data_IF_188293092526
#
_entry.id   IF_188293092526
#
_cell.length_a   1.000
_cell.length_b   1.000
_cell.length_c   1.000
_cell.angle_alpha   90.00
_cell.angle_beta   90.00
_cell.angle_gamma   90.00
#
_symmetry.space_group_name_H-M   'P 1'
#
loop_
_entity.id
_entity.type
_entity.pdbx_description
1 polymer ?
#
# COMPACT_ATOMS: atom_id res chain seq x y z
N UNK A 1 -31.37 -12.41 -5.64
CA UNK A 1 -30.67 -14.22 -5.78
C UNK A 1 -29.65 -14.34 -6.74
N UNK A 2 -28.34 -13.35 -6.82
CA UNK A 2 -27.28 -13.48 -7.67
C UNK A 2 -26.47 -15.05 -7.77
N UNK A 3 -26.87 -15.83 -6.54
CA UNK A 3 -26.62 -17.03 -6.57
C UNK A 3 -26.86 -18.00 -7.74
N UNK A 4 -28.16 -17.77 -8.03
CA UNK A 4 -28.92 -18.58 -8.96
C UNK A 4 -29.06 -19.20 -10.52
N UNK A 5 -28.41 -18.02 -11.08
CA UNK A 5 -27.75 -17.69 -12.32
C UNK A 5 -26.46 -18.81 -12.75
N UNK A 6 -25.76 -18.36 -11.77
CA UNK A 6 -24.10 -18.64 -11.76
C UNK A 6 -24.10 -20.67 -11.44
N UNK A 7 -25.16 -21.21 -11.07
CA UNK A 7 -25.05 -22.26 -10.87
C UNK A 7 -25.72 -23.07 -12.12
N UNK A 8 -26.62 -22.12 -12.81
CA UNK A 8 -27.35 -22.87 -13.73
C UNK A 8 -26.23 -23.21 -15.41
N UNK A 9 -25.16 -22.15 -15.37
CA UNK A 9 -24.57 -22.09 -16.56
C UNK A 9 -23.15 -23.07 -16.46
N UNK A 10 -22.61 -23.30 -15.43
CA UNK A 10 -21.88 -23.89 -14.79
C UNK A 10 -22.17 -25.82 -14.37
N UNK A 11 -23.78 -25.68 -14.07
CA UNK A 11 -24.28 -27.30 -14.35
C UNK A 11 -24.25 -27.73 -15.61
N UNK A 12 -24.18 -26.82 -16.98
CA UNK A 12 -24.61 -27.53 -18.00
C UNK A 12 -23.38 -27.86 -19.03
N UNK A 13 -21.90 -27.06 -17.94
CA UNK A 13 -21.03 -27.25 -18.41
C UNK A 13 -20.10 -28.67 -17.97
N UNK A 14 -20.57 -29.34 -17.33
CA UNK A 14 -20.44 -30.63 -16.54
C UNK A 14 -19.24 -30.55 -15.56
N UNK A 15 -18.86 -29.65 -14.88
CA UNK A 15 -17.80 -29.40 -13.86
C UNK A 15 -17.88 -30.23 -12.26
N UNK A 16 -16.96 -31.23 -12.31
CA UNK A 16 -17.52 -32.08 -11.63
C UNK A 16 -16.88 -31.92 -10.06
N UNK A 17 -16.97 -30.95 -9.47
CA UNK A 17 -16.60 -30.27 -7.89
C UNK A 17 -16.82 -28.66 -8.11
N UNK A 18 -17.86 -28.35 -7.58
CA UNK A 18 -18.52 -26.72 -7.62
C UNK A 18 -17.26 -25.91 -6.12
N UNK A 19 -17.13 -26.52 -5.26
CA UNK A 19 -16.74 -26.47 -3.95
C UNK A 19 -15.23 -25.84 -4.20
N UNK A 20 -14.51 -26.82 -5.05
CA UNK A 20 -13.12 -26.93 -4.84
C UNK A 20 -12.42 -25.41 -6.05
N UNK A 21 -13.67 -25.37 -6.86
CA UNK A 21 -13.04 -24.00 -7.79
C UNK A 21 -13.94 -22.96 -7.28
N UNK A 22 -14.72 -22.44 -6.27
CA UNK A 22 -15.07 -21.32 -6.00
C UNK A 22 -14.58 -20.85 -4.52
N UNK A 23 -13.40 -21.78 -4.02
CA UNK A 23 -12.81 -21.72 -2.65
C UNK A 23 -11.30 -21.38 -2.81
N UNK A 24 -10.76 -21.66 -3.98
CA UNK A 24 -9.30 -20.90 -4.79
C UNK A 24 -9.23 -19.55 -4.79
N UNK A 25 -9.63 -18.67 -3.41
CA UNK A 25 -9.31 -17.21 -3.16
C UNK A 25 -7.84 -16.73 -3.42
N UNK A 26 -7.48 -17.11 -5.02
CA UNK A 26 -6.10 -16.84 -4.78
C UNK A 26 -6.34 -14.91 -5.13
N UNK A 27 -5.26 -14.20 -4.08
CA UNK A 27 -5.22 -12.95 -3.91
C UNK A 27 -3.80 -12.68 -5.27
N UNK A 28 -4.73 -12.52 -6.56
CA UNK A 28 -3.76 -11.77 -7.44
C UNK A 28 -3.23 -10.36 -6.72
N UNK A 29 -1.98 -10.60 -6.16
CA UNK A 29 -1.06 -9.35 -6.06
C UNK A 29 -0.99 -8.71 -7.27
N UNK A 30 -1.41 -7.08 -7.16
CA UNK A 30 -1.68 -6.74 -8.38
C UNK A 30 -0.13 -5.96 -8.71
N UNK A 31 0.34 -6.34 -9.91
CA UNK A 31 1.61 -5.13 -10.19
C UNK A 31 1.22 -3.40 -9.40
N UNK A 32 1.82 -3.31 -8.35
CA UNK A 32 1.82 -1.90 -8.19
C UNK A 32 2.84 -1.54 -9.39
N UNK A 33 2.48 -1.22 -10.31
CA UNK A 33 3.20 0.50 -11.21
C UNK A 33 3.18 1.24 -10.90
N UNK A 34 3.90 2.40 -10.45
CA UNK A 34 3.85 3.50 -9.95
C UNK A 34 3.23 4.56 -10.73
N UNK A 35 2.93 4.69 -11.89
CA UNK A 35 2.90 5.56 -12.86
C UNK A 35 1.57 6.64 -13.24
N UNK A 36 0.36 6.13 -11.87
CA UNK A 36 -0.52 7.02 -12.07
C UNK A 36 -1.13 8.09 -11.20
N UNK A 37 0.06 8.61 -10.55
CA UNK A 37 0.10 9.42 -9.54
C UNK A 37 -0.30 10.85 -10.15
N UNK A 38 -1.41 11.19 -10.27
CA UNK A 38 -1.98 12.42 -10.58
C UNK A 38 -3.35 12.44 -9.51
N UNK A 39 -3.03 13.61 -8.36
CA UNK A 39 -3.96 13.74 -7.17
C UNK A 39 -5.18 14.48 -6.72
N UNK A 40 -6.34 14.17 -6.47
CA UNK A 40 -7.12 14.46 -5.44
C UNK A 40 -7.26 16.29 -5.76
N UNK A 41 -8.86 16.52 -5.99
CA UNK A 41 -9.38 17.84 -5.27
C UNK A 41 -9.83 17.73 -3.92
N UNK A 42 -9.38 18.03 -2.53
CA UNK A 42 -10.10 18.10 -1.45
C UNK A 42 -9.03 18.25 -0.07
N UNK A 43 -10.08 19.65 0.51
CA UNK A 43 -9.63 20.72 1.63
C UNK A 43 -9.46 19.63 2.53
N UNK A 44 -8.86 18.68 3.02
CA UNK A 44 -8.75 18.24 4.39
C UNK A 44 -7.67 18.15 4.30
N UNK A 45 -6.56 18.75 5.02
CA UNK A 45 -5.27 18.48 5.56
C UNK A 45 -5.01 17.55 6.47
N UNK A 46 -3.78 16.52 5.75
CA UNK A 46 -3.61 15.71 6.61
C UNK A 46 -3.58 15.53 8.11
N UNK A 47 -4.28 14.55 8.92
CA UNK A 47 -4.03 15.23 10.58
C UNK A 47 -3.02 14.85 10.66
N UNK A 48 -1.78 16.21 11.56
CA UNK A 48 -0.77 16.06 11.69
C UNK A 48 -0.77 16.12 13.30
N UNK A 49 -0.56 14.79 14.07
CA UNK A 49 -0.99 14.85 15.89
C UNK A 49 0.35 15.28 16.20
N UNK A 50 0.65 15.82 17.43
CA UNK A 50 1.66 16.46 18.37
C UNK A 50 1.25 15.51 19.18
N UNK A 51 2.49 14.96 19.85
CA UNK A 51 2.23 14.18 21.00
C UNK A 51 2.82 14.75 22.52
N UNK A 52 2.73 13.95 23.34
CA UNK A 52 3.15 14.67 24.87
C UNK A 52 4.33 14.64 24.57
N UNK A 53 4.91 16.24 25.29
CA UNK A 53 6.16 16.55 25.11
C UNK A 53 6.85 16.31 26.44
N UNK A 54 8.38 15.55 26.30
CA UNK A 54 9.05 15.97 27.55
C UNK A 54 10.53 17.31 27.60
N UNK A 55 11.02 17.39 28.75
CA UNK A 55 11.70 18.46 28.71
C UNK A 55 11.23 19.87 29.28
N UNK A 56 12.27 20.81 29.20
CA UNK A 56 11.67 22.45 29.49
C UNK A 56 11.43 23.80 28.56
N UNK A 57 11.23 24.83 28.84
CA UNK A 57 10.97 25.54 27.91
C UNK A 57 12.00 26.61 27.32
N UNK A 58 13.31 26.17 27.48
CA UNK A 58 14.32 26.88 27.52
C UNK A 58 14.64 26.70 25.75
N UNK A 59 15.50 27.43 25.30
CA UNK A 59 15.77 26.99 23.78
C UNK A 59 14.96 28.15 22.68
N UNK A 60 15.69 27.54 21.28
CA UNK A 60 14.12 28.18 20.51
C UNK A 60 13.22 27.03 19.87
N UNK A 61 12.15 27.44 19.47
CA UNK A 61 11.30 26.43 18.94
C UNK A 61 11.46 26.05 17.53
N UNK A 62 11.01 24.81 17.48
CA UNK A 62 11.14 24.16 16.55
C UNK A 62 9.66 23.19 16.23
N UNK A 63 9.83 23.25 14.62
CA UNK A 63 8.45 22.19 14.22
C UNK A 63 8.56 22.00 12.85
N UNK A 64 8.62 20.42 13.18
CA UNK A 64 8.82 19.85 11.22
C UNK A 64 7.46 19.37 10.28
N UNK A 65 6.36 20.05 10.87
CA UNK A 65 5.03 20.49 10.58
C UNK A 65 5.46 20.80 8.72
N UNK A 66 6.11 21.90 8.54
CA UNK A 66 6.41 22.48 7.34
C UNK A 66 6.89 21.53 6.45
N UNK A 67 7.42 20.36 6.69
CA UNK A 67 7.69 19.21 5.82
C UNK A 67 6.41 18.91 4.58
N UNK A 68 5.56 18.19 6.12
CA UNK A 68 4.43 17.48 5.84
C UNK A 68 3.20 18.16 5.12
N UNK A 69 3.45 19.63 5.14
CA UNK A 69 2.36 20.92 4.45
C UNK A 69 2.72 20.97 3.49
N UNK A 70 4.32 20.55 2.42
CA UNK A 70 4.98 21.09 1.45
C UNK A 70 4.67 19.83 0.53
N UNK A 71 5.00 18.43 1.12
CA UNK A 71 5.11 17.27 0.68
C UNK A 71 4.42 16.49 1.39
N UNK A 72 3.12 15.44 0.95
CA UNK A 72 2.40 15.12 1.64
C UNK A 72 2.60 13.45 2.01
N UNK A 73 3.90 13.26 0.50
CA UNK A 73 4.22 12.03 0.60
C UNK A 73 5.65 11.81 0.82
N UNK A 74 5.97 12.95 1.98
CA UNK A 74 7.27 12.45 2.70
C UNK A 74 7.29 11.81 4.03
N UNK A 75 8.12 10.86 3.68
CA UNK A 75 8.22 10.16 4.80
C UNK A 75 10.03 10.10 6.07
N UNK A 76 9.91 9.57 6.68
CA UNK A 76 11.27 9.54 7.63
C UNK A 76 11.96 8.75 6.93
N UNK A 77 13.15 9.03 6.62
CA UNK A 77 14.37 7.77 5.65
C UNK A 77 15.05 7.80 6.75
N UNK A 78 15.93 8.55 7.77
CA UNK A 78 16.92 8.42 8.04
C UNK A 78 16.45 9.37 9.77
N UNK A 79 16.77 8.85 10.99
CA UNK A 79 16.80 9.53 12.24
C UNK A 79 18.33 9.24 12.20
N UNK A 80 18.97 10.71 12.92
CA UNK A 80 20.27 10.47 13.47
C UNK A 80 19.75 11.11 14.30
N UNK A 81 20.85 10.49 15.66
CA UNK A 81 21.23 11.45 17.20
C UNK A 81 22.98 12.40 16.79
N UNK A 82 22.70 13.14 17.83
CA UNK A 82 24.35 13.37 18.50
C UNK A 82 23.94 13.46 19.81
N UNK A 83 25.03 12.41 20.56
CA UNK A 83 24.90 12.65 22.23
C UNK A 83 26.50 12.15 22.47
N UNK A 84 26.07 12.95 23.65
CA UNK A 84 27.45 12.78 25.01
C UNK A 84 27.20 12.35 26.09
N UNK A 85 26.37 13.04 27.49
CA UNK A 85 25.74 12.56 28.61
C UNK A 85 24.49 13.10 28.52
N UNK A 86 24.00 13.94 27.34
CA UNK A 86 22.37 14.41 27.13
C UNK A 86 22.88 14.64 25.54
N UNK A 87 21.21 14.40 25.22
CA UNK A 87 21.31 14.42 23.64
C UNK A 87 21.41 15.94 22.76
N UNK A 88 22.66 16.08 22.40
CA UNK A 88 23.61 17.43 21.55
C UNK A 88 22.48 17.90 20.34
N UNK A 89 21.80 16.78 19.92
CA UNK A 89 21.21 16.85 18.68
C UNK A 89 19.96 15.80 18.37
N UNK A 90 18.99 16.14 17.50
CA UNK A 90 18.20 15.00 16.63
C UNK A 90 17.96 15.65 14.93
N UNK A 91 18.09 14.87 14.05
CA UNK A 91 17.98 15.33 12.38
C UNK A 91 16.91 13.99 12.26
N UNK A 92 15.91 14.68 11.18
CA UNK A 92 15.22 13.71 10.49
C UNK A 92 15.85 14.19 9.24
N UNK A 93 16.05 13.00 8.51
CA UNK A 93 16.35 13.12 7.16
C UNK A 93 15.04 12.43 6.14
N UNK A 94 14.22 12.76 5.03
CA UNK A 94 13.12 12.71 4.42
C UNK A 94 13.22 12.18 3.49
N UNK A 95 12.24 11.50 2.70
CA UNK A 95 12.06 10.64 1.21
C UNK A 95 12.65 11.40 0.34
N UNK A 96 11.73 12.97 -0.11
CA UNK A 96 11.69 14.17 -0.36
C UNK A 96 13.16 14.97 -0.42
N UNK A 97 14.20 13.95 0.23
CA UNK A 97 15.31 15.01 0.28
C UNK A 97 15.55 15.93 1.38
N UNK A 98 14.33 16.50 1.89
CA UNK A 98 14.05 17.47 3.44
C UNK A 98 15.36 17.03 4.57
N UNK A 99 15.81 17.99 5.01
CA UNK A 99 16.82 17.53 6.25
C UNK A 99 16.14 18.63 7.37
N UNK A 100 15.60 18.14 8.63
CA UNK A 100 15.36 18.91 9.58
C UNK A 100 16.79 18.84 10.85
N UNK A 101 17.16 19.43 11.26
CA UNK A 101 18.48 19.65 12.41
C UNK A 101 18.09 20.58 13.56
N UNK A 102 17.70 19.48 15.21
CA UNK A 102 17.42 20.43 15.49
C UNK A 102 18.51 20.14 16.69
N UNK A 103 19.31 20.90 17.81
CA UNK A 103 20.24 20.90 18.61
C UNK A 103 21.49 21.54 18.02
N UNK A 104 22.84 21.28 18.95
CA UNK A 104 24.10 21.88 18.90
C UNK A 104 24.98 20.15 18.11
N UNK A 105 26.26 20.82 17.61
CA UNK A 105 27.08 20.13 16.94
C UNK A 105 27.95 18.74 17.83
N UNK A 106 27.40 19.27 19.53
CA UNK A 106 27.97 17.90 20.52
C UNK A 106 27.86 16.76 20.08
N UNK A 107 28.67 15.82 21.21
CA UNK A 107 27.99 14.08 20.82
C UNK A 107 29.24 13.83 19.29
N UNK A 108 29.40 12.46 19.71
CA UNK A 108 28.86 11.62 18.18
C UNK A 108 27.85 11.35 17.94
N UNK A 109 27.77 11.57 16.37
CA UNK A 109 26.78 11.41 16.11
C UNK A 109 26.29 9.88 15.45
N UNK A 110 25.23 9.21 15.60
CA UNK A 110 24.79 8.16 14.84
C UNK A 110 23.03 7.74 14.35
N UNK A 111 23.10 7.25 13.47
CA UNK A 111 22.39 7.25 12.68
C UNK A 111 21.37 5.53 12.60
N UNK A 112 20.14 5.90 11.95
CA UNK A 112 19.01 4.59 11.88
C UNK A 112 18.38 5.30 10.86
N UNK A 113 19.04 4.54 9.50
CA UNK A 113 18.32 4.52 8.27
C UNK A 113 17.48 3.16 8.19
N UNK A 114 15.85 3.72 8.00
CA UNK A 114 15.03 2.61 7.83
C UNK A 114 14.96 1.37 7.06
N UNK A 115 14.56 0.72 6.75
CA UNK A 115 14.59 -0.35 5.78
C UNK A 115 13.35 -0.48 5.02
N UNK A 116 13.07 -0.81 4.01
CA UNK A 116 12.02 -0.43 3.29
C UNK A 116 10.42 -1.32 4.19
N UNK A 117 9.57 -0.87 4.13
CA UNK A 117 8.55 -0.81 5.20
C UNK A 117 8.58 -0.75 6.26
N UNK A 118 9.79 -0.47 7.44
CA UNK A 118 10.16 -0.18 8.42
C UNK A 118 9.70 1.09 9.09
N UNK A 119 8.63 1.06 10.37
CA UNK A 119 8.64 2.20 10.86
C UNK A 119 8.89 2.10 12.38
N UNK A 120 9.08 3.28 12.97
CA UNK A 120 9.24 3.55 14.01
C UNK A 120 7.68 2.77 15.15
N UNK A 121 8.31 2.68 16.01
CA UNK A 121 6.71 1.61 16.82
C UNK A 121 7.10 2.56 18.08
N UNK A 122 8.15 2.63 18.87
CA UNK A 122 8.22 3.84 19.96
C UNK A 122 9.35 4.44 20.37
N UNK A 123 9.09 5.26 20.56
CA UNK A 123 10.33 6.68 21.02
C UNK A 123 10.05 6.82 22.45
N UNK A 124 11.42 6.60 23.38
CA UNK A 124 11.16 6.70 25.13
C UNK A 124 12.24 8.01 25.24
N UNK A 125 11.94 9.19 25.44
CA UNK A 125 12.59 10.48 26.27
C UNK A 125 12.80 10.43 28.00
N UNK A 126 14.35 10.84 27.88
CA UNK A 126 14.42 10.88 29.25
C UNK A 126 14.64 12.64 29.73
N UNK A 127 14.44 13.17 30.68
CA UNK A 127 14.56 14.56 30.76
C UNK A 127 14.82 14.95 32.40
N UNK A 128 16.11 15.88 32.59
CA UNK A 128 16.47 16.04 33.69
C UNK A 128 16.86 17.40 33.90
N UNK A 129 17.53 17.93 34.87
CA UNK A 129 17.92 19.33 35.03
C UNK A 129 19.85 18.93 35.19
N UNK A 130 20.08 19.96 34.64
CA UNK A 130 21.23 20.63 34.54
C UNK A 130 21.37 21.83 34.52
N UNK A 131 22.44 22.38 35.53
CA UNK A 131 22.26 24.14 35.85
C UNK A 131 21.20 24.60 35.71
N UNK A 132 19.71 24.29 36.50
CA UNK A 132 19.13 24.93 36.13
C UNK A 132 18.21 25.18 34.53
N UNK A 133 18.42 24.41 33.52
CA UNK A 133 18.00 23.96 32.76
C UNK A 133 17.61 22.67 32.64
N UNK A 134 16.25 22.39 32.06
CA UNK A 134 15.95 20.81 31.86
C UNK A 134 15.85 21.00 30.84
N UNK A 135 16.58 19.20 30.57
CA UNK A 135 17.62 19.13 28.99
C UNK A 135 17.01 17.90 28.46
N UNK A 136 16.80 17.07 27.34
CA UNK A 136 16.43 16.07 26.66
C UNK A 136 17.93 14.74 27.47
N UNK A 137 17.90 14.27 28.35
CA UNK A 137 19.15 13.63 28.89
C UNK A 137 19.70 12.29 28.04
N UNK A 138 18.37 11.46 27.60
CA UNK A 138 18.13 10.26 26.75
C UNK A 138 17.48 9.98 25.44
N UNK A 139 17.55 9.60 24.67
CA UNK A 139 16.16 9.00 23.87
C UNK A 139 16.96 7.34 23.56
N UNK A 140 15.82 6.61 23.15
CA UNK A 140 16.05 5.13 23.03
C UNK A 140 14.35 5.57 21.41
N UNK A 141 14.97 4.75 20.66
CA UNK A 141 14.09 5.06 19.36
C UNK A 141 13.85 3.18 19.26
N UNK A 142 13.11 2.68 18.85
CA UNK A 142 12.38 1.45 18.25
C UNK A 142 11.66 0.71 17.30
N UNK A 143 12.15 0.37 16.27
CA UNK A 143 11.54 -0.15 14.77
C UNK A 143 10.52 -1.37 14.61
N UNK A 144 9.67 -1.53 13.90
CA UNK A 144 9.03 -2.78 13.78
C UNK A 144 10.06 -4.09 13.39
N UNK A 145 11.15 -3.61 13.21
CA UNK A 145 12.13 -5.05 12.50
C UNK A 145 13.10 -5.24 13.90
N UNK A 146 12.76 -4.46 15.10
CA UNK A 146 13.37 -4.22 16.56
C UNK A 146 14.66 -3.71 16.35
N UNK A 147 14.97 -3.10 15.75
CA UNK A 147 15.79 -2.06 15.66
C UNK A 147 16.18 -0.91 16.50
N UNK A 148 17.61 -0.36 17.15
CA UNK A 148 17.01 0.29 18.12
C UNK A 148 18.33 1.59 17.99
N UNK A 149 18.17 3.10 17.94
CA UNK A 149 18.62 4.00 18.40
C UNK A 149 18.72 4.46 19.42
N UNK A 150 20.05 4.20 20.08
CA UNK A 150 19.48 4.69 21.98
C UNK A 150 20.87 5.48 22.49
N UNK A 151 20.84 6.21 22.79
CA UNK A 151 21.62 6.97 23.83
C UNK A 151 21.63 7.82 24.53
N UNK A 152 22.43 8.55 25.50
CA UNK A 152 22.63 9.23 26.31
C UNK A 152 22.36 8.37 27.85
N UNK A 153 22.34 9.47 28.82
CA UNK A 153 21.85 8.94 30.42
C UNK A 153 21.24 9.13 30.49
N UNK A 154 20.18 7.80 30.91
CA UNK A 154 19.02 7.58 31.53
C UNK A 154 18.43 8.46 33.01
N UNK A 155 17.98 9.30 33.14
CA UNK A 155 17.83 10.15 34.19
C UNK A 155 16.16 10.46 34.38
N UNK A 156 16.37 10.96 35.40
CA UNK A 156 14.59 12.19 35.61
C UNK A 156 13.39 11.74 35.03
N UNK A 157 12.53 12.47 34.43
CA UNK A 157 11.43 11.89 33.74
C UNK A 157 11.14 11.25 32.52
N UNK A 158 10.42 9.96 32.48
CA UNK A 158 10.75 9.60 31.23
C UNK A 158 9.43 9.77 30.90
N UNK A 159 9.28 10.01 28.85
CA UNK A 159 7.90 9.92 28.56
C UNK A 159 7.96 9.33 27.29
N UNK A 160 7.31 8.43 27.39
CA UNK A 160 7.27 7.22 26.18
C UNK A 160 6.22 7.81 24.67
N UNK A 161 6.57 7.26 24.12
CA UNK A 161 5.46 7.70 23.03
C UNK A 161 4.98 6.34 21.80
N UNK A 162 3.89 5.90 21.45
CA UNK A 162 4.29 4.74 20.84
C UNK A 162 3.46 4.98 19.34
N UNK A 163 4.13 4.35 18.58
CA UNK A 163 3.15 4.49 17.00
C UNK A 163 2.89 3.14 16.17
N UNK A 164 1.87 2.86 15.29
CA UNK A 164 1.47 1.77 14.86
C UNK A 164 0.60 2.39 13.23
N UNK A 165 -0.13 1.19 12.79
CA UNK A 165 -0.45 0.98 11.75
C UNK A 165 -1.30 2.41 10.86
N UNK A 166 -1.98 3.20 12.30
CA UNK A 166 -2.86 4.35 12.10
C UNK A 166 -1.96 5.77 12.68
N UNK A 167 -1.47 5.37 13.15
CA UNK A 167 -0.11 6.38 13.49
C UNK A 167 1.16 6.18 13.47
N UNK A 168 2.11 7.03 12.50
CA UNK A 168 3.00 6.79 11.96
C UNK A 168 4.24 7.86 12.22
N UNK A 169 5.59 7.74 12.71
CA UNK A 169 5.92 8.90 13.11
C UNK A 169 6.61 9.38 11.69
N UNK A 170 6.62 10.80 11.79
CA UNK A 170 6.67 11.66 11.14
C UNK A 170 7.24 12.65 10.97
N UNK A 171 8.15 12.83 12.09
CA UNK A 171 9.26 14.23 12.75
C UNK A 171 8.94 14.99 13.69
N UNK A 172 9.82 15.83 14.75
CA UNK A 172 9.84 16.25 15.58
C UNK A 172 9.20 17.54 15.39
N UNK A 173 8.79 18.28 16.83
CA UNK A 173 8.35 19.58 17.45
C UNK A 173 9.13 19.39 18.93
N UNK A 174 9.48 20.59 19.24
CA UNK A 174 10.21 21.55 20.51
C UNK A 174 10.89 22.22 20.60
N UNK A 175 11.66 22.34 21.36
CA UNK A 175 12.69 23.36 21.65
C UNK A 175 14.37 22.95 21.99
N UNK A 176 15.25 23.72 21.05
CA UNK A 176 16.81 23.41 20.96
C UNK A 176 17.54 24.48 20.71
N UNK A 177 18.83 24.13 21.82
CA UNK A 177 19.84 25.72 21.43
C UNK A 177 21.31 24.97 21.13
N UNK A 178 22.26 24.67 21.83
CA UNK A 178 22.95 23.80 22.08
C UNK A 178 23.07 22.17 21.75
N UNK A 179 22.19 21.98 22.79
CA UNK A 179 21.58 20.96 23.31
C UNK A 179 20.34 20.64 23.05
N UNK A 180 19.12 19.82 22.90
CA UNK A 180 17.51 19.43 22.91
C UNK A 180 17.13 19.85 24.26
N UNK A 181 15.77 20.64 24.24
CA UNK A 181 15.51 21.51 25.82
C UNK A 181 14.24 20.54 26.18
N UNK A 182 13.42 20.50 24.47
CA UNK A 182 11.89 19.92 24.69
C UNK A 182 11.90 19.43 23.91
N UNK A 183 11.36 18.23 23.46
CA UNK A 183 10.99 17.01 22.24
C UNK A 183 9.59 16.52 22.80
N UNK A 184 8.83 16.88 21.01
CA UNK A 184 7.90 15.99 20.96
C UNK A 184 7.81 15.30 19.66
N UNK A 185 6.73 14.66 18.98
CA UNK A 185 6.68 13.74 18.49
C UNK A 185 5.59 13.83 17.37
N UNK A 186 5.62 14.26 16.00
CA UNK A 186 4.90 14.74 15.14
C UNK A 186 4.10 12.79 14.46
N UNK A 187 3.13 12.40 14.53
CA UNK A 187 2.21 11.49 13.87
C UNK A 187 1.36 11.62 12.53
N UNK A 188 1.23 10.97 12.03
CA UNK A 188 0.44 10.97 10.82
C UNK A 188 -0.23 10.36 10.38
N UNK A 189 -1.75 10.17 10.63
CA UNK A 189 -2.59 8.70 10.26
C UNK A 189 -1.94 8.85 8.53
N UNK A 190 -1.80 7.35 8.37
CA UNK A 190 -1.56 7.29 7.15
C UNK A 190 -2.68 7.11 5.99
N UNK A 191 -3.02 8.14 4.93
CA UNK A 191 -4.56 7.66 4.23
C UNK A 191 -3.88 6.21 3.76
N UNK A 192 -4.63 5.15 4.63
CA UNK A 192 -4.73 3.91 3.85
C UNK A 192 -5.22 4.63 2.29
N UNK A 193 -4.75 3.78 1.59
CA UNK A 193 -5.23 3.63 0.31
C UNK A 193 -6.69 3.29 0.26
N UNK A 194 -7.50 4.17 0.34
CA UNK A 194 -9.11 3.54 0.48
C UNK A 194 -8.75 2.92 -1.17
N UNK A 195 -9.12 1.13 -0.85
CA UNK A 195 -8.90 0.72 -1.45
C UNK A 195 -9.52 1.13 -3.03
N UNK A 196 -8.40 0.83 -3.91
CA UNK A 196 -9.23 1.82 -5.33
C UNK A 196 -10.28 1.02 -5.64
N UNK A 197 -11.46 1.46 -5.47
CA UNK A 197 -12.99 1.08 -5.76
C UNK A 197 -12.82 -0.44 -6.90
N UNK A 198 -12.55 -1.18 -6.15
CA UNK A 198 -12.73 -2.46 -7.07
C UNK A 198 -13.72 -1.98 -8.12
N UNK A 199 -13.29 -1.94 -9.49
CA UNK A 199 -13.80 -1.64 -10.51
C UNK A 199 -14.57 -3.22 -10.35
N UNK A 200 -14.75 -4.28 -9.25
CA UNK A 200 -15.95 -5.23 -9.49
C UNK A 200 -16.84 -4.39 -10.62
N UNK A 201 -16.36 -4.57 -12.05
CA UNK A 201 -16.75 -4.52 -13.11
C UNK A 201 -18.60 -4.95 -13.57
N UNK A 202 -18.95 -5.71 -12.34
CA UNK A 202 -19.77 -6.87 -12.41
C UNK A 202 -19.06 -7.88 -13.11
N UNK A 203 -18.03 -7.61 -13.46
CA UNK A 203 -17.56 -8.86 -14.81
C UNK A 203 -16.58 -9.83 -14.08
N UNK A 204 -16.68 -11.24 -14.83
CA UNK A 204 -16.46 -12.43 -14.25
C UNK A 204 -15.89 -13.22 -15.24
N UNK A 205 -14.72 -13.70 -15.84
CA UNK A 205 -14.35 -15.00 -16.18
C UNK A 205 -13.76 -16.09 -15.19
N UNK A 206 -13.85 -17.57 -16.10
CA UNK A 206 -12.96 -18.54 -15.79
C UNK A 206 -12.21 -18.80 -16.88
N UNK A 207 -10.81 -19.03 -16.53
CA UNK A 207 -10.26 -19.76 -17.45
C UNK A 207 -9.98 -21.21 -17.75
N UNK A 208 -9.71 -22.38 -18.29
CA UNK A 208 -9.43 -23.81 -18.05
C UNK A 208 -8.20 -23.64 -18.86
N UNK A 209 -7.25 -25.14 -18.09
CA UNK A 209 -6.32 -24.94 -19.04
C UNK A 209 -5.82 -25.98 -20.14
N UNK A 210 -7.36 -27.02 -20.04
CA UNK A 210 -7.21 -27.91 -20.94
C UNK A 210 -9.08 -27.14 -21.90
N UNK A 211 -9.67 -27.99 -23.58
CA UNK A 211 -10.75 -27.88 -23.77
C UNK A 211 -11.90 -29.15 -22.20
N UNK A 212 -12.89 -28.31 -22.96
CA UNK A 212 -14.34 -28.64 -22.31
C UNK A 212 -13.90 -28.09 -20.76
N UNK A 213 -13.43 -27.67 -20.15
CA UNK A 213 -13.54 -26.94 -19.06
C UNK A 213 -12.76 -27.91 -18.15
N UNK A 214 -11.46 -28.57 -18.60
CA UNK A 214 -10.83 -29.14 -17.90
C UNK A 214 -9.59 -29.25 -17.36
N UNK A 215 -8.65 -30.08 -16.24
CA UNK A 215 -7.89 -29.41 -15.98
C UNK A 215 -7.79 -28.11 -15.01
N UNK A 216 -6.65 -27.21 -14.88
CA UNK A 216 -6.43 -26.36 -14.34
C UNK A 216 -7.26 -24.91 -14.60
N UNK A 217 -8.04 -24.27 -13.26
CA UNK A 217 -8.77 -23.39 -13.45
C UNK A 217 -8.30 -22.20 -12.71
N UNK A 218 -8.78 -20.93 -12.97
CA UNK A 218 -8.64 -19.22 -12.78
C UNK A 218 -10.02 -18.70 -12.67
N UNK A 219 -10.45 -18.08 -11.94
CA UNK A 219 -11.44 -16.90 -11.82
C UNK A 219 -10.85 -15.86 -11.68
N UNK A 220 -11.31 -14.50 -12.71
CA UNK A 220 -10.67 -13.58 -12.54
C UNK A 220 -11.79 -12.47 -12.70
N UNK A 221 -12.18 -11.26 -11.91
CA UNK A 221 -13.08 -10.50 -12.06
C UNK A 221 -12.06 -9.31 -12.10
N UNK A 222 -11.02 -8.86 -12.33
CA UNK A 222 -10.37 -7.39 -12.79
C UNK A 222 -9.44 -7.46 -13.85
N UNK A 223 -8.44 -6.72 -14.74
CA UNK A 223 -7.15 -6.34 -15.29
C UNK A 223 -6.57 -7.23 -14.63
N UNK A 224 -5.98 -8.46 -15.46
CA UNK A 224 -4.67 -9.04 -15.25
C UNK A 224 -3.42 -9.02 -16.25
N UNK A 225 -2.59 -7.97 -16.16
CA UNK A 225 -1.46 -7.57 -16.98
C UNK A 225 -0.44 -8.48 -17.43
N UNK A 226 -0.47 -9.82 -16.59
CA UNK A 226 0.11 -10.99 -16.70
C UNK A 226 -0.10 -12.36 -15.82
N UNK A 227 -0.43 -13.58 -16.88
CA UNK A 227 -0.57 -14.57 -15.85
C UNK A 227 0.70 -15.27 -15.78
N UNK A 228 1.18 -15.00 -15.50
CA UNK A 228 3.16 -15.58 -14.92
C UNK A 228 2.98 -15.62 -13.93
N UNK A 229 2.53 -14.91 -12.84
CA UNK A 229 2.22 -15.04 -11.28
C UNK A 229 1.39 -15.97 -11.37
N UNK A 230 0.15 -16.20 -11.55
CA UNK A 230 -0.58 -17.29 -11.82
C UNK A 230 -0.64 -18.64 -12.35
N UNK A 231 0.83 -18.72 -12.53
CA UNK A 231 1.40 -20.03 -13.73
C UNK A 231 -0.05 -20.69 -14.44
N UNK A 232 -0.68 -19.56 -14.73
CA UNK A 232 -1.68 -19.75 -16.20
C UNK A 232 -1.29 -19.04 -17.62
N UNK A 233 -0.18 -18.57 -17.67
CA UNK A 233 0.51 -18.02 -19.00
C UNK A 233 0.29 -19.12 -20.24
N UNK A 234 -0.08 -18.73 -21.01
CA UNK A 234 -0.42 -19.66 -22.23
C UNK A 234 -1.04 -21.02 -22.01
N UNK A 235 -1.55 -21.20 -21.05
CA UNK A 235 -2.28 -22.25 -20.61
C UNK A 235 -3.94 -22.28 -21.39
N UNK A 236 -4.41 -21.12 -21.65
CA UNK A 236 -6.36 -21.25 -21.47
C UNK A 236 -6.72 -22.02 -22.78
N UNK A 237 -7.30 -22.74 -22.46
CA UNK A 237 -7.80 -23.82 -23.55
C UNK A 237 -9.20 -23.59 -23.95
N UNK A 238 -9.69 -23.24 -22.58
CA UNK A 238 -11.60 -23.53 -22.76
C UNK A 238 -11.61 -22.43 -21.69
N UNK A 239 -12.86 -21.37 -22.16
CA UNK A 239 -13.57 -20.62 -20.82
C UNK A 239 -14.85 -20.05 -20.73
N UNK A 240 -15.30 -19.95 -19.47
CA UNK A 240 -16.51 -19.47 -19.39
C UNK A 240 -16.57 -18.41 -18.91
N UNK A 241 -17.59 -17.24 -19.64
CA UNK A 241 -17.58 -15.72 -19.36
C UNK A 241 -19.12 -15.79 -18.37
N UNK A 242 -19.00 -15.59 -17.09
CA UNK A 242 -19.89 -15.48 -16.15
C UNK A 242 -20.72 -14.27 -16.33
N UNK A 243 -19.98 -13.36 -16.02
CA UNK A 243 -20.56 -12.25 -16.39
C UNK A 243 -19.88 -10.50 -17.59
N UNK A 244 -20.73 -9.68 -17.84
CA UNK A 244 -19.71 -8.73 -18.83
C UNK A 244 -18.94 -9.53 -20.08
N UNK A 245 -18.28 -8.45 -20.46
CA UNK A 245 -16.98 -9.13 -21.82
C UNK A 245 -15.71 -8.55 -21.50
N UNK A 246 -15.34 -9.48 -21.84
CA UNK A 246 -13.43 -9.40 -21.58
C UNK A 246 -13.04 -9.34 -22.91
N UNK A 247 -12.09 -9.16 -22.84
CA UNK A 247 -10.54 -8.63 -24.25
C UNK A 247 -9.62 -9.26 -23.51
N UNK A 248 -9.39 -10.57 -24.50
CA UNK A 248 -8.10 -11.50 -24.15
C UNK A 248 -7.05 -11.48 -24.91
N UNK A 249 -5.62 -11.54 -24.33
CA UNK A 249 -4.51 -10.76 -25.13
C UNK A 249 -3.34 -11.60 -24.99
N UNK A 250 -2.60 -12.20 -26.42
CA UNK A 250 -1.81 -12.82 -26.71
C UNK A 250 -0.45 -12.55 -25.81
N UNK A 251 -0.19 -11.39 -25.87
CA UNK A 251 1.21 -11.13 -24.88
C UNK A 251 0.33 -10.01 -23.79
N UNK A 252 1.53 -10.07 -22.78
CA UNK A 252 1.30 -9.70 -21.80
C UNK A 252 1.28 -7.94 -21.87
N UNK A 253 0.61 -7.02 -20.55
CA UNK A 253 0.50 -5.93 -21.03
C UNK A 253 -0.84 -5.13 -21.81
N UNK A 254 -1.29 -6.57 -22.23
CA UNK A 254 -2.48 -6.19 -23.17
C UNK A 254 -2.33 -6.19 -24.66
N UNK A 255 -1.16 -6.51 -25.10
CA UNK A 255 -0.40 -6.13 -26.37
C UNK A 255 -0.80 -7.72 -27.26
N UNK A 256 -0.40 -7.08 -28.35
CA UNK A 256 -0.67 -8.36 -29.43
C UNK A 256 -1.89 -8.37 -30.32
N UNK A 257 -2.65 -9.85 -30.83
CA UNK A 257 -3.54 -10.05 -31.01
C UNK A 257 -4.63 -9.95 -29.75
N UNK A 258 -5.52 -10.11 -29.89
CA UNK A 258 -6.74 -9.78 -29.50
C UNK A 258 -7.82 -10.24 -29.22
N UNK A 259 -8.74 -11.09 -28.73
CA UNK A 259 -9.95 -11.22 -28.73
C UNK A 259 -10.70 -11.10 -27.88
N UNK A 260 -12.40 -10.89 -28.32
CA UNK A 260 -13.53 -10.43 -27.14
C UNK A 260 -14.27 -11.79 -27.08
N UNK A 261 -14.48 -12.04 -25.78
CA UNK A 261 -15.79 -12.72 -25.11
C UNK A 261 -16.51 -12.26 -24.20
N UNK A 262 -17.91 -12.49 -24.24
CA UNK A 262 -18.68 -11.96 -23.30
C UNK A 262 -19.91 -12.59 -22.98
N UNK A 263 -20.64 -12.64 -21.98
CA UNK A 263 -21.45 -13.57 -21.11
C UNK A 263 -22.62 -14.04 -22.18
N UNK A 264 -23.11 -13.66 -23.83
CA UNK A 264 -23.95 -13.53 -24.44
C UNK A 264 -22.99 -14.22 -25.68
N UNK A 265 -21.83 -14.28 -25.44
CA UNK A 265 -21.31 -15.06 -26.55
C UNK A 265 -20.56 -16.68 -26.56
N UNK A 266 -20.06 -17.01 -27.74
CA UNK A 266 -19.62 -18.66 -27.79
C UNK A 266 -20.59 -19.03 -28.62
N UNK A 267 -20.25 -20.36 -29.24
CA UNK A 267 -21.31 -21.08 -30.23
C UNK A 267 -23.05 -21.05 -29.54
N UNK A 268 -23.01 -21.10 -28.63
CA UNK A 268 -24.45 -21.05 -28.44
C UNK A 268 -25.38 -20.12 -27.41
N UNK A 269 -24.44 -18.77 -27.36
CA UNK A 269 -25.05 -17.56 -26.68
C UNK A 269 -24.87 -16.98 -25.55
N UNK A 270 -24.24 -18.33 -24.51
CA UNK A 270 -24.51 -18.51 -23.16
C UNK A 270 -23.08 -18.64 -22.61
N UNK A 271 -22.16 -17.39 -23.26
CA UNK A 271 -20.73 -16.87 -22.56
C UNK A 271 -19.79 -18.88 -22.44
N UNK A 272 -20.50 -19.65 -22.73
CA UNK A 272 -18.90 -20.80 -22.80
C UNK A 272 -18.58 -21.20 -24.09
N UNK A 273 -17.26 -21.23 -24.13
CA UNK A 273 -16.16 -21.13 -24.92
C UNK A 273 -15.93 -22.55 -24.71
N UNK A 274 -16.24 -23.82 -25.35
CA UNK A 274 -15.27 -25.04 -25.07
C UNK A 274 -13.79 -25.37 -25.50
N UNK A 275 -13.36 -24.64 -26.41
CA UNK A 275 -12.07 -24.18 -27.03
C UNK A 275 -11.70 -23.55 -27.74
N UNK A 276 -10.31 -22.54 -28.31
CA UNK A 276 -9.79 -21.69 -28.66
C UNK A 276 -10.66 -21.57 -29.77
N UNK A 277 -11.41 -22.59 -30.68
CA UNK A 277 -11.52 -22.02 -32.06
C UNK A 277 -13.04 -21.30 -31.63
N UNK A 278 -13.73 -21.63 -30.43
CA UNK A 278 -15.01 -20.96 -30.27
C UNK A 278 -15.08 -19.08 -29.97
N UNK A 279 -14.03 -18.94 -29.60
CA UNK A 279 -13.35 -17.33 -29.62
C UNK A 279 -12.62 -16.89 -30.38
N UNK A 280 -12.32 -17.95 -31.83
CA UNK A 280 -11.35 -18.04 -32.93
C UNK A 280 -10.71 -16.77 -32.64
N UNK A 281 -9.83 -17.48 -31.43
CA UNK A 281 -8.31 -17.54 -31.83
C UNK A 281 -7.12 -18.77 -31.87
N UNK A 282 -6.12 -18.36 -31.01
CA UNK A 282 -5.47 -19.69 -31.15
C UNK A 282 -5.22 -20.31 -29.87
N UNK A 283 -4.81 -21.58 -29.61
CA UNK A 283 -4.56 -22.63 -28.24
C UNK A 283 -3.15 -21.83 -26.99
N UNK A 284 -3.21 -21.91 -26.28
CA UNK A 284 -2.45 -21.61 -25.43
C UNK A 284 -1.47 -20.70 -25.31
N UNK A 285 -2.19 -19.23 -26.13
CA UNK A 285 -1.17 -18.52 -26.49
C UNK A 285 -1.91 -16.77 -25.23
N UNK A 286 -2.84 -17.02 -24.50
CA UNK A 286 -3.27 -16.07 -23.75
C UNK A 286 -2.67 -15.90 -22.73
N UNK A 287 -1.88 -14.45 -22.33
CA UNK A 287 -0.66 -14.39 -21.71
C UNK A 287 -1.69 -12.75 -20.80
N UNK A 288 -2.73 -12.11 -21.26
CA UNK A 288 -2.88 -10.94 -20.34
C UNK A 288 -4.40 -10.70 -20.72
N UNK A 289 -5.50 -10.37 -19.96
CA UNK A 289 -7.06 -9.78 -20.19
C UNK A 289 -7.25 -9.12 -19.28
N UNK A 290 -8.64 -8.37 -19.81
CA UNK A 290 -9.60 -7.76 -18.92
C UNK A 290 -10.63 -7.23 -19.40
N UNK A 291 -11.35 -6.67 -18.17
CA UNK A 291 -12.85 -6.66 -18.92
C UNK A 291 -12.87 -5.63 -19.39
N UNK A 292 -13.83 -4.96 -20.74
CA UNK A 292 -14.13 -4.00 -21.77
C UNK A 292 -14.78 -2.81 -20.55
N UNK A 293 -14.67 -1.72 -20.65
CA UNK A 293 -15.39 -0.96 -19.59
C UNK A 293 -16.63 -0.52 -20.21
N UNK A 294 -18.04 -0.84 -19.38
CA UNK A 294 -18.95 -0.50 -19.77
C UNK A 294 -19.21 0.62 -20.25
N UNK A 295 -19.69 1.38 -21.08
CA UNK A 295 -19.75 2.98 -21.38
C UNK A 295 -20.42 3.68 -20.32
N UNK A 296 -20.03 4.05 -19.60
CA UNK A 296 -20.37 5.06 -18.56
C UNK A 296 -21.80 6.29 -19.27
N UNK A 297 -22.59 5.27 -19.66
CA UNK A 297 -24.13 6.56 -19.95
C UNK A 297 -25.29 5.65 -18.81
N UNK A 298 -24.72 5.21 -17.76
CA UNK A 298 -26.11 5.24 -16.46
C UNK A 298 -25.55 6.32 -15.47
N UNK A 299 -25.04 7.86 -15.65
CA UNK A 299 -25.11 8.74 -14.85
C UNK A 299 -25.63 10.09 -15.25
N UNK A 300 -26.55 9.68 -15.89
CA UNK A 300 -27.31 11.00 -16.30
C UNK A 300 -29.22 10.78 -16.67
N UNK A 301 -29.41 10.21 -15.87
CA UNK A 301 -30.94 9.74 -15.74
C UNK A 301 -31.57 9.81 -14.26
N UNK A 302 -31.80 11.01 -14.27
CA UNK A 302 -32.79 11.17 -12.72
C UNK A 302 -32.39 12.16 -11.70
N UNK A 303 -33.35 13.28 -11.75
CA UNK A 303 -34.26 14.05 -11.04
C UNK A 303 -32.93 15.11 -10.12
#
# INVERSE_FOLDING_TARGET
SLYGAEYSLLAAAGVASLTDVLNEHIEVETPTTPSAQRWWKGEQSMPVIHSETNGGPHGTEFDDTDVLIADQDARVQTISIRTSKRLDQIAIAYTNGALRVHGGSGGAPQSLTLQPDEVVKEIVTYADKKDDHTRIFAIEITTSAGRKLESGTKSGRSVKVTFDAQHLFAGCFGRSGDEVDLLGFLQIEPVEPEPLPIIETGAKIIVFSDPNFQGQSRVLTSPVQTLNPTRFNNLTSSLIVVSGTWELYENVNFEGDAWIVSEDGGPNEDGVYPNWQSWQGDNDVISSLKPQELPTDYGAAGA
#
